data_IF_069478525635
#
_entry.id   IF_069478525635
#
_cell.length_a   1.000
_cell.length_b   1.000
_cell.length_c   1.000
_cell.angle_alpha   90.00
_cell.angle_beta   90.00
_cell.angle_gamma   90.00
#
_symmetry.space_group_name_H-M   'P 1'
#
loop_
_entity.id
_entity.type
_entity.pdbx_description
1 polymer ?
#
# COMPACT_ATOMS: atom_id res chain seq x y z
N UNK A 1 51.76 38.86 57.14
CA UNK A 1 50.61 38.72 57.46
C UNK A 1 49.41 39.76 56.60
N UNK A 2 47.99 39.40 56.35
CA UNK A 2 47.10 39.83 55.54
C UNK A 2 46.90 39.03 54.14
N UNK A 3 46.06 38.29 54.22
CA UNK A 3 44.98 37.40 53.08
C UNK A 3 44.57 38.68 52.39
N UNK A 4 44.18 39.08 51.47
CA UNK A 4 42.95 39.58 50.63
C UNK A 4 42.09 38.83 49.64
N UNK A 5 41.26 38.85 50.05
CA UNK A 5 40.12 37.77 49.64
C UNK A 5 39.38 38.65 48.59
N UNK A 6 39.22 38.31 47.15
CA UNK A 6 38.56 38.74 46.32
C UNK A 6 37.43 38.36 46.08
N UNK A 7 36.65 38.96 46.12
CA UNK A 7 35.70 38.35 45.97
C UNK A 7 34.84 39.04 44.36
N UNK A 8 34.79 37.82 43.37
CA UNK A 8 34.44 38.48 42.06
C UNK A 8 32.43 38.54 42.71
N UNK A 9 31.92 39.53 41.58
CA UNK A 9 30.69 39.56 41.72
C UNK A 9 30.41 39.16 40.04
N UNK A 10 29.39 38.38 40.16
CA UNK A 10 28.80 38.00 38.94
C UNK A 10 27.54 38.76 38.82
N UNK A 11 27.76 39.64 37.92
CA UNK A 11 26.78 40.06 38.04
C UNK A 11 26.18 39.41 36.31
N UNK A 12 24.65 39.27 36.67
CA UNK A 12 23.85 38.02 36.48
C UNK A 12 23.34 39.31 35.17
N UNK A 13 23.66 39.83 34.04
CA UNK A 13 22.39 40.25 33.20
C UNK A 13 21.63 39.18 32.71
N UNK A 14 20.52 38.95 33.05
CA UNK A 14 19.39 38.52 32.47
C UNK A 14 18.72 39.60 31.44
N UNK A 15 18.87 39.38 30.31
CA UNK A 15 18.34 40.55 29.10
C UNK A 15 17.28 39.65 28.93
N UNK A 16 16.20 40.57 29.05
CA UNK A 16 15.05 40.32 29.07
C UNK A 16 14.57 39.41 27.61
N UNK A 17 14.43 38.37 27.24
CA UNK A 17 13.99 37.58 26.07
C UNK A 17 13.38 38.63 25.11
N UNK A 18 13.93 38.41 23.79
CA UNK A 18 13.68 39.48 22.97
C UNK A 18 11.43 39.18 22.50
N UNK A 19 11.19 40.33 22.83
CA UNK A 19 9.49 40.53 22.67
C UNK A 19 9.22 40.38 21.65
N UNK A 20 8.60 38.92 21.64
CA UNK A 20 7.99 38.33 20.30
C UNK A 20 7.10 39.18 19.94
N UNK A 21 7.57 39.57 18.93
CA UNK A 21 6.03 40.31 18.20
C UNK A 21 4.93 39.32 17.60
N UNK A 22 3.61 39.72 18.29
CA UNK A 22 2.88 38.36 17.92
C UNK A 22 2.76 38.27 16.14
N UNK A 23 3.51 36.92 16.10
CA UNK A 23 3.43 36.31 14.99
C UNK A 23 1.74 35.92 13.87
N UNK A 24 1.82 36.60 13.01
CA UNK A 24 0.45 36.03 12.54
C UNK A 24 0.37 34.55 12.10
N UNK A 25 -0.34 33.59 12.54
CA UNK A 25 -0.70 32.31 11.87
C UNK A 25 -1.40 32.36 10.17
N UNK A 26 -0.91 31.89 9.76
CA UNK A 26 -1.66 31.81 8.22
C UNK A 26 -1.56 30.35 7.97
N UNK A 27 -2.41 29.59 7.75
CA UNK A 27 -3.01 28.29 7.70
C UNK A 27 -3.27 28.39 6.09
N UNK A 28 -1.93 27.44 5.33
CA UNK A 28 -2.57 27.06 3.71
C UNK A 28 -2.73 25.94 3.95
N UNK A 29 -4.16 25.92 3.62
CA UNK A 29 -5.20 24.27 3.94
C UNK A 29 -5.69 24.32 2.81
N UNK A 30 -5.90 23.21 2.41
CA UNK A 30 -7.64 22.89 1.97
C UNK A 30 -8.22 21.42 1.27
N UNK A 31 -9.01 20.98 0.66
CA UNK A 31 -10.01 19.74 1.00
C UNK A 31 -9.09 19.17 0.29
N UNK A 32 -9.40 17.83 -0.26
CA UNK A 32 -8.61 16.81 -1.26
C UNK A 32 -9.10 17.01 -2.74
N UNK A 33 -8.08 17.51 -3.64
CA UNK A 33 -8.24 17.67 -4.76
C UNK A 33 -8.24 16.22 -6.07
N UNK A 34 -7.14 15.28 -5.36
CA UNK A 34 -6.50 14.55 -6.38
C UNK A 34 -7.56 13.17 -5.96
N UNK A 35 -7.61 12.71 -6.83
CA UNK A 35 -7.91 10.84 -6.83
C UNK A 35 -6.74 10.55 -6.14
N UNK A 36 -6.81 8.86 -5.43
CA UNK A 36 -5.58 8.03 -5.69
C UNK A 36 -4.74 7.21 -6.87
N UNK A 37 -5.63 8.07 -7.63
CA UNK A 37 -4.77 7.11 -9.15
C UNK A 37 -3.78 8.78 -9.74
N UNK A 38 -3.91 9.94 -8.77
CA UNK A 38 -3.47 10.98 -9.35
C UNK A 38 -3.99 12.19 -10.19
N UNK A 39 -5.26 11.55 -10.92
CA UNK A 39 -5.87 12.36 -11.78
C UNK A 39 -7.16 13.24 -10.61
N UNK A 40 -7.45 14.73 -11.16
CA UNK A 40 -8.13 15.64 -10.25
C UNK A 40 -9.37 15.40 -10.34
N UNK A 41 -10.40 15.61 -9.38
CA UNK A 41 -11.58 15.39 -9.44
C UNK A 41 -12.42 16.02 -9.74
N UNK A 42 -12.12 18.08 -10.16
CA UNK A 42 -12.46 18.98 -10.68
C UNK A 42 -11.16 19.69 -10.81
N UNK A 43 -11.37 20.90 -11.28
CA UNK A 43 -10.52 21.67 -11.52
C UNK A 43 -10.65 23.26 -10.80
N UNK A 44 -11.31 22.59 -9.78
CA UNK A 44 -11.78 23.87 -8.64
C UNK A 44 -10.76 24.89 -7.86
N UNK A 45 -9.53 23.97 -7.92
CA UNK A 45 -8.32 24.22 -6.83
C UNK A 45 -7.54 25.49 -8.31
N UNK A 46 -7.64 25.27 -9.44
CA UNK A 46 -6.89 26.11 -10.05
C UNK A 46 -7.84 27.93 -10.22
N UNK A 47 -9.10 28.01 -9.73
CA UNK A 47 -9.82 28.95 -9.15
C UNK A 47 -9.10 29.64 -7.93
N UNK A 48 -9.28 28.51 -6.79
CA UNK A 48 -8.75 29.06 -5.49
C UNK A 48 -6.97 29.79 -5.60
N UNK A 49 -6.42 29.31 -6.70
CA UNK A 49 -4.85 29.25 -6.68
C UNK A 49 -4.96 31.07 -7.70
N UNK A 50 -5.70 30.82 -8.23
CA UNK A 50 -5.50 32.31 -9.32
C UNK A 50 -5.36 33.52 -8.92
N UNK A 51 -5.06 34.45 -9.29
CA UNK A 51 -5.24 35.83 -9.14
C UNK A 51 -6.48 36.53 -7.98
N UNK A 52 -6.69 36.83 -6.78
CA UNK A 52 -7.82 36.91 -6.23
C UNK A 52 -8.52 36.02 -5.55
N UNK A 53 -8.71 34.27 -6.47
CA UNK A 53 -8.35 33.39 -5.41
C UNK A 53 -8.41 33.13 -3.71
N UNK A 54 -9.04 32.62 -2.98
CA UNK A 54 -8.55 32.73 -1.48
C UNK A 54 -7.36 31.90 -1.33
N UNK A 55 -6.73 31.04 -2.01
CA UNK A 55 -5.30 30.43 -1.34
C UNK A 55 -4.29 31.57 -2.51
N UNK A 56 -4.91 32.33 -3.00
CA UNK A 56 -3.65 33.26 -3.81
C UNK A 56 -3.73 34.33 -2.90
N UNK A 57 -4.77 35.04 -1.94
CA UNK A 57 -5.11 36.14 -1.20
C UNK A 57 -4.39 35.90 0.31
N UNK A 58 -4.02 34.55 0.58
CA UNK A 58 -3.12 34.08 1.95
C UNK A 58 -1.82 34.36 1.30
N UNK A 59 -0.96 34.39 0.82
CA UNK A 59 0.19 34.82 0.28
C UNK A 59 0.20 35.55 -0.46
N UNK A 60 -0.51 36.79 -0.81
CA UNK A 60 -0.55 37.55 -1.87
C UNK A 60 -0.93 39.13 -0.47
N UNK A 61 -0.19 39.31 0.92
CA UNK A 61 -0.36 39.92 1.69
C UNK A 61 0.87 41.23 1.77
N UNK A 62 0.26 42.05 1.38
CA UNK A 62 1.21 43.49 1.51
C UNK A 62 1.69 44.21 3.00
N UNK A 63 1.45 43.77 4.15
CA UNK A 63 1.80 44.20 5.23
C UNK A 63 2.95 43.75 5.93
N UNK A 64 3.79 44.19 6.70
CA UNK A 64 5.44 43.53 7.40
C UNK A 64 4.62 43.26 8.49
N UNK A 65 3.62 42.65 8.74
CA UNK A 65 3.55 41.48 9.91
C UNK A 65 4.31 40.43 9.86
N UNK A 66 5.31 39.82 10.54
CA UNK A 66 5.51 38.62 10.58
C UNK A 66 4.54 37.71 10.97
N UNK A 67 4.60 36.80 10.54
CA UNK A 67 3.92 35.60 10.22
C UNK A 67 4.79 34.04 10.02
N UNK A 68 3.64 33.06 10.81
CA UNK A 68 3.77 31.88 10.72
C UNK A 68 3.18 30.71 10.02
N UNK A 69 3.56 30.57 8.96
CA UNK A 69 3.01 30.01 7.75
C UNK A 69 3.27 28.54 8.00
N UNK A 70 1.73 27.66 8.49
CA UNK A 70 1.69 26.47 8.63
C UNK A 70 0.98 25.90 7.34
N UNK A 71 1.68 25.00 7.00
CA UNK A 71 1.33 24.53 5.22
C UNK A 71 1.15 23.15 5.17
N UNK A 72 -0.08 22.46 4.62
CA UNK A 72 -0.44 21.45 4.03
C UNK A 72 0.78 21.23 3.18
N UNK A 73 1.40 19.94 3.24
CA UNK A 73 2.06 19.41 2.13
C UNK A 73 1.23 18.84 0.89
N UNK A 74 0.33 17.81 1.19
CA UNK A 74 -0.45 17.62 0.31
C UNK A 74 -1.45 18.55 -0.88
N UNK A 75 -1.72 19.94 -0.02
CA UNK A 75 -2.14 20.61 -1.15
C UNK A 75 -1.06 21.13 -2.08
N UNK A 76 -0.15 21.33 -1.59
CA UNK A 76 1.41 21.95 -2.22
C UNK A 76 1.61 20.83 -3.39
N UNK A 77 1.68 19.92 -3.35
CA UNK A 77 1.77 18.27 -4.28
C UNK A 77 0.46 18.68 -5.18
N UNK A 78 -0.31 18.96 -4.43
CA UNK A 78 -1.60 18.80 -5.76
C UNK A 78 -1.48 19.99 -6.45
N UNK A 79 -0.95 21.39 -6.21
CA UNK A 79 -0.60 22.58 -6.93
C UNK A 79 0.97 22.64 -7.65
N UNK A 80 1.45 21.85 -7.19
CA UNK A 80 2.79 21.71 -8.26
C UNK A 80 2.44 19.79 -9.01
N UNK A 81 1.52 19.23 -8.95
CA UNK A 81 1.11 18.54 -10.34
C UNK A 81 0.40 19.26 -11.06
N UNK A 82 0.05 20.41 -11.09
CA UNK A 82 -0.43 21.24 -12.23
C UNK A 82 0.72 21.75 -12.93
N UNK A 83 1.58 21.93 -12.39
CA UNK A 83 2.63 22.60 -13.36
C UNK A 83 2.93 22.22 -14.29
N UNK A 84 2.34 20.46 -14.13
CA UNK A 84 2.94 19.62 -15.85
C UNK A 84 1.37 19.47 -16.08
N UNK A 85 1.02 19.04 -17.27
CA UNK A 85 -0.42 18.57 -18.24
C UNK A 85 -1.09 17.54 -17.34
N UNK A 86 -2.13 18.11 -16.41
CA UNK A 86 -3.13 17.30 -15.67
C UNK A 86 -4.64 16.55 -16.53
N UNK A 87 -4.95 16.06 -16.07
CA UNK A 87 -6.03 15.31 -16.32
C UNK A 87 -7.11 14.77 -14.74
N UNK A 88 -8.49 15.48 -15.45
CA UNK A 88 -9.48 15.23 -14.40
C UNK A 88 -9.81 13.55 -14.76
N UNK A 89 -10.59 12.99 -13.48
CA UNK A 89 -11.31 11.98 -13.93
C UNK A 89 -12.17 11.58 -15.20
N UNK A 90 -12.93 12.30 -15.48
CA UNK A 90 -13.74 11.87 -16.77
C UNK A 90 -12.83 12.22 -18.04
N UNK A 91 -11.49 12.06 -17.68
CA UNK A 91 -10.89 11.93 -19.36
C UNK A 91 -10.45 13.75 -19.74
N UNK A 92 -10.92 14.65 -19.15
CA UNK A 92 -10.80 16.45 -19.62
C UNK A 92 -9.32 16.59 -19.36
N UNK A 93 -8.76 16.72 -20.20
CA UNK A 93 -7.20 17.20 -20.46
C UNK A 93 -6.57 19.20 -20.32
N UNK A 94 -5.70 19.06 -19.43
CA UNK A 94 -5.34 20.00 -19.25
C UNK A 94 -3.99 20.31 -19.60
N UNK A 95 -3.13 21.74 -20.36
CA UNK A 95 -2.00 21.77 -20.26
C UNK A 95 -1.33 22.52 -18.71
N UNK A 96 -0.04 22.79 -18.75
CA UNK A 96 0.33 23.06 -17.90
C UNK A 96 -0.52 24.67 -16.94
N UNK A 97 -0.50 24.81 -15.66
CA UNK A 97 -1.49 25.81 -15.42
C UNK A 97 -0.49 26.92 -14.55
N UNK A 98 -0.29 28.03 -15.70
CA UNK A 98 0.30 29.52 -15.25
C UNK A 98 0.21 29.60 -13.85
N UNK A 99 -1.15 30.10 -13.38
CA UNK A 99 -1.21 30.24 -12.02
C UNK A 99 -0.46 29.35 -11.01
N UNK A 100 -0.46 28.19 -11.28
CA UNK A 100 0.28 27.25 -10.50
C UNK A 100 1.72 27.81 -9.82
N UNK A 101 2.35 28.24 -11.33
CA UNK A 101 3.20 28.16 -11.19
C UNK A 101 3.54 29.58 -10.63
N UNK A 102 2.66 30.39 -10.87
CA UNK A 102 3.26 31.80 -10.15
C UNK A 102 2.64 31.67 -9.10
N UNK A 103 1.71 30.43 -8.19
CA UNK A 103 1.12 30.98 -7.10
C UNK A 103 2.38 30.07 -5.72
N UNK A 104 3.77 29.08 -6.72
CA UNK A 104 4.23 28.06 -5.76
C UNK A 104 5.62 29.31 -5.85
N UNK A 105 5.80 29.99 -7.17
CA UNK A 105 6.70 30.92 -6.87
C UNK A 105 6.41 32.00 -5.69
N UNK A 106 5.08 32.64 -5.85
CA UNK A 106 5.06 33.48 -4.80
C UNK A 106 5.24 33.25 -3.40
N UNK A 107 4.65 31.53 -3.10
CA UNK A 107 4.63 31.02 -1.77
C UNK A 107 6.67 30.96 -1.31
N UNK A 108 7.52 30.40 -1.94
CA UNK A 108 8.62 30.31 -1.82
C UNK A 108 9.25 31.73 -1.55
N UNK A 109 8.71 32.34 -2.43
CA UNK A 109 9.29 34.23 -2.36
C UNK A 109 9.21 34.78 -0.88
N UNK A 110 7.78 34.55 0.06
CA UNK A 110 7.20 34.77 1.21
C UNK A 110 7.37 34.20 1.89
N UNK A 111 7.93 32.53 1.89
CA UNK A 111 8.53 31.72 3.03
C UNK A 111 9.86 31.74 3.18
N UNK A 112 10.50 32.35 2.16
CA UNK A 112 11.85 32.21 2.09
C UNK A 112 12.80 32.53 3.52
N UNK A 113 12.14 33.65 4.32
CA UNK A 113 12.69 33.77 5.28
C UNK A 113 11.44 34.29 6.30
N UNK A 114 10.77 33.69 6.07
CA UNK A 114 9.52 33.27 7.50
C UNK A 114 9.61 31.87 8.31
N UNK A 115 9.02 32.09 9.06
CA UNK A 115 9.01 30.35 9.77
C UNK A 115 7.66 29.93 8.96
N UNK A 116 8.44 28.60 8.96
CA UNK A 116 7.61 27.54 8.21
C UNK A 116 6.97 26.59 8.91
N UNK A 117 6.10 25.78 9.06
CA UNK A 117 5.74 24.61 9.68
C UNK A 117 4.89 24.03 8.42
N UNK A 118 5.61 22.85 8.68
CA UNK A 118 5.16 21.37 8.14
C UNK A 118 2.94 20.59 9.07
N UNK A 119 2.13 21.32 8.73
CA UNK A 119 1.16 20.27 9.10
C UNK A 119 1.48 18.56 8.03
N UNK A 120 0.62 17.63 9.50
CA UNK A 120 0.75 15.95 8.80
C UNK A 120 0.00 16.05 7.39
N UNK A 121 0.76 15.17 6.54
CA UNK A 121 0.31 15.18 5.16
C UNK A 121 -0.88 14.84 5.26
N UNK A 122 -1.83 15.97 4.25
CA UNK A 122 -3.18 15.55 4.38
C UNK A 122 -3.98 16.40 5.41
N UNK A 123 -3.23 16.65 6.20
CA UNK A 123 -3.61 17.58 7.52
C UNK A 123 -5.02 16.64 8.34
N UNK A 124 -4.57 15.16 8.40
CA UNK A 124 -5.47 14.36 9.30
C UNK A 124 -5.84 15.18 10.59
N UNK A 125 -7.04 14.80 11.09
CA UNK A 125 -7.63 15.25 12.29
C UNK A 125 -6.47 14.23 13.28
N UNK A 126 -6.20 14.99 13.93
CA UNK A 126 -4.82 14.39 15.10
C UNK A 126 -5.28 13.74 16.26
N UNK A 127 -6.42 13.88 16.61
CA UNK A 127 -6.96 12.96 17.61
C UNK A 127 -7.04 11.88 17.27
N UNK A 128 -8.28 11.62 16.05
CA UNK A 128 -8.84 10.88 15.37
C UNK A 128 -7.78 9.61 14.90
N UNK A 129 -6.91 10.48 14.08
CA UNK A 129 -5.21 9.93 13.48
C UNK A 129 -4.57 9.24 14.94
N UNK A 130 -4.80 9.49 15.96
CA UNK A 130 -3.96 9.18 17.44
C UNK A 130 -4.32 7.61 17.75
N UNK A 131 -5.79 7.46 17.35
CA UNK A 131 -6.83 7.00 18.20
C UNK A 131 -6.51 5.86 17.20
N UNK A 132 -7.00 5.92 16.18
CA UNK A 132 -7.07 4.67 14.89
C UNK A 132 -5.38 4.21 14.21
N UNK A 133 -4.65 5.20 14.32
CA UNK A 133 -3.54 5.04 13.31
C UNK A 133 -2.49 5.86 13.97
N UNK A 134 -1.74 5.07 15.86
CA UNK A 134 -0.73 6.21 16.11
C UNK A 134 0.48 6.09 14.99
N UNK A 135 1.21 5.06 15.02
CA UNK A 135 2.20 4.94 13.83
C UNK A 135 2.11 5.66 12.76
N UNK A 136 0.85 5.69 11.65
CA UNK A 136 0.78 6.30 10.56
C UNK A 136 0.96 7.57 10.94
N UNK A 137 0.60 8.67 11.95
CA UNK A 137 0.59 9.93 12.41
C UNK A 137 1.79 10.36 12.57
N UNK A 138 3.13 9.98 12.93
CA UNK A 138 4.24 10.30 12.79
C UNK A 138 5.14 10.11 11.65
N UNK A 139 4.31 8.96 10.42
CA UNK A 139 4.87 9.01 8.84
C UNK A 139 4.21 9.97 8.23
N UNK A 140 3.18 10.57 8.51
CA UNK A 140 2.58 11.71 8.21
C UNK A 140 3.51 12.82 8.38
N UNK A 141 3.86 13.05 9.46
CA UNK A 141 4.38 14.70 10.14
C UNK A 141 5.98 14.39 9.51
N UNK A 142 6.55 13.17 9.31
CA UNK A 142 7.85 12.75 8.72
C UNK A 142 7.58 13.40 7.00
N UNK A 143 7.11 12.71 6.84
CA UNK A 143 6.79 12.91 4.70
C UNK A 143 6.39 13.90 4.06
N UNK A 144 5.29 14.72 5.35
CA UNK A 144 5.20 16.50 4.85
C UNK A 144 6.21 17.33 5.40
N UNK A 145 7.28 16.96 6.43
CA UNK A 145 8.39 17.74 6.40
C UNK A 145 9.43 17.42 5.59
N UNK A 146 9.49 16.26 5.29
CA UNK A 146 10.19 16.42 4.40
C UNK A 146 9.81 16.91 2.52
N UNK A 147 8.50 16.68 1.91
CA UNK A 147 8.41 16.71 0.81
C UNK A 147 7.99 18.22 0.84
N UNK A 148 7.54 19.32 1.90
CA UNK A 148 7.10 20.28 1.80
C UNK A 148 8.76 20.98 1.93
N UNK A 149 9.49 20.94 2.57
CA UNK A 149 10.99 20.74 2.67
C UNK A 149 11.69 21.19 0.72
N UNK A 150 11.20 20.22 0.54
CA UNK A 150 11.92 19.53 -1.37
C UNK A 150 11.24 20.62 -2.08
N UNK A 151 10.02 21.48 -2.11
CA UNK A 151 9.19 21.77 -2.81
C UNK A 151 9.33 22.98 -2.50
N UNK A 152 9.93 23.62 -1.42
CA UNK A 152 9.87 24.76 -0.95
C UNK A 152 11.60 25.36 -0.95
N UNK A 153 12.41 24.11 -1.56
CA UNK A 153 14.16 24.31 -1.46
C UNK A 153 14.43 24.78 -0.10
N UNK A 154 14.34 24.45 1.24
CA UNK A 154 14.27 24.94 2.62
C UNK A 154 14.03 24.01 3.07
N UNK A 155 14.67 24.32 4.47
CA UNK A 155 14.00 23.22 5.70
C UNK A 155 12.79 24.08 6.42
N UNK A 156 12.32 22.86 6.61
CA UNK A 156 10.73 23.44 7.36
C UNK A 156 10.74 22.53 8.88
N UNK A 157 10.01 23.50 9.92
CA UNK A 157 9.59 22.87 11.03
C UNK A 157 8.28 21.67 10.96
N UNK A 158 8.50 20.98 11.54
CA UNK A 158 7.76 20.21 12.15
C UNK A 158 7.42 19.77 13.55
N UNK A 159 6.10 20.38 14.13
CA UNK A 159 6.09 20.04 15.08
C UNK A 159 4.73 19.41 16.30
N UNK A 160 4.72 17.64 15.77
CA UNK A 160 3.40 17.07 16.39
C UNK A 160 2.60 17.51 17.28
N UNK A 161 3.23 18.12 18.39
CA UNK A 161 2.79 18.61 19.71
C UNK A 161 2.07 19.86 20.08
N UNK A 162 2.80 20.71 18.83
CA UNK A 162 1.78 21.84 18.81
C UNK A 162 0.79 21.50 17.89
N UNK A 163 -0.75 22.18 18.59
CA UNK A 163 -1.39 21.87 17.95
C UNK A 163 -2.04 22.84 16.64
N UNK A 164 -1.05 22.80 15.90
CA UNK A 164 -1.35 23.28 14.29
C UNK A 164 -2.39 22.57 13.57
N UNK A 165 -2.76 21.44 13.89
CA UNK A 165 -3.52 20.94 12.97
C UNK A 165 -5.50 20.99 13.62
N UNK A 166 -5.94 21.91 13.29
CA UNK A 166 -7.23 22.33 13.66
C UNK A 166 -8.45 21.53 12.86
N UNK A 167 -9.81 21.51 13.66
CA UNK A 167 -10.59 20.23 13.54
C UNK A 167 -11.17 19.26 13.96
N UNK A 168 -12.25 18.86 13.69
CA UNK A 168 -12.67 17.54 14.21
C UNK A 168 -13.03 16.74 12.99
N UNK A 169 -12.78 14.98 13.21
CA UNK A 169 -13.40 14.34 11.69
C UNK A 169 -14.33 13.57 12.58
N UNK A 170 -15.75 13.67 11.87
CA UNK A 170 -16.59 12.63 11.64
C UNK A 170 -16.39 11.64 10.92
N UNK A 171 -15.69 10.48 11.58
CA UNK A 171 -15.56 9.42 10.79
C UNK A 171 -16.31 7.88 10.75
N UNK A 172 -17.82 7.58 10.38
CA UNK A 172 -18.16 6.52 10.47
C UNK A 172 -17.84 5.13 10.66
N UNK A 173 -18.24 4.25 11.16
CA UNK A 173 -17.31 2.98 11.35
C UNK A 173 -17.02 2.14 10.22
N UNK A 174 -17.91 1.68 9.39
CA UNK A 174 -17.72 1.30 7.85
C UNK A 174 -16.50 1.82 7.57
N UNK A 175 -16.27 3.45 7.41
CA UNK A 175 -14.68 3.86 6.35
C UNK A 175 -13.70 3.57 7.75
N UNK A 176 -14.04 3.44 9.22
CA UNK A 176 -12.84 3.31 9.70
C UNK A 176 -12.28 1.68 9.69
N UNK A 177 -13.11 0.45 9.07
CA UNK A 177 -12.24 -0.87 8.88
C UNK A 177 -12.62 -0.79 7.29
N UNK A 178 -12.70 0.01 6.32
CA UNK A 178 -11.94 0.35 5.16
C UNK A 178 -10.83 0.74 5.04
N UNK A 179 -10.34 1.90 5.98
CA UNK A 179 -9.38 2.59 5.91
C UNK A 179 -8.36 1.70 6.78
N UNK A 180 -8.97 0.78 7.79
CA UNK A 180 -7.74 -0.16 8.29
C UNK A 180 -7.21 -1.26 7.31
N UNK A 181 -8.78 -1.84 6.80
CA UNK A 181 -8.58 -2.52 5.47
C UNK A 181 -6.98 -2.25 4.83
N UNK A 182 -7.35 -1.21 4.15
CA UNK A 182 -6.43 -0.46 2.94
C UNK A 182 -4.73 -0.49 3.57
N UNK A 183 -4.80 0.14 5.08
CA UNK A 183 -3.82 0.45 5.92
C UNK A 183 -2.20 -0.98 6.07
N UNK A 184 -3.35 -2.09 6.78
CA UNK A 184 -2.75 -3.83 6.78
C UNK A 184 -2.90 -4.23 5.42
N UNK A 185 -3.29 -3.95 4.27
CA UNK A 185 -2.60 -4.41 2.87
C UNK A 185 -1.64 -3.61 2.70
N UNK A 186 -1.08 -1.99 2.64
CA UNK A 186 0.04 -1.38 2.75
C UNK A 186 0.92 -1.61 3.59
N UNK A 187 0.44 -2.03 4.82
CA UNK A 187 1.79 -1.94 5.61
C UNK A 187 1.93 -3.84 5.27
N UNK A 188 1.32 -4.79 4.92
CA UNK A 188 1.59 -5.90 4.55
C UNK A 188 2.80 -5.73 3.52
N UNK A 189 2.49 -5.63 2.45
CA UNK A 189 2.80 -5.13 1.15
C UNK A 189 4.52 -4.56 1.39
N UNK A 190 4.56 -3.57 2.15
CA UNK A 190 5.84 -3.03 2.60
C UNK A 190 6.54 -3.71 3.16
N UNK A 191 6.10 -4.91 3.40
CA UNK A 191 7.86 -5.82 4.38
C UNK A 191 8.28 -6.54 3.62
N UNK A 192 8.00 -6.87 2.33
CA UNK A 192 8.74 -7.28 1.11
C UNK A 192 9.04 -6.16 -0.02
N UNK A 193 8.26 -5.08 -0.54
CA UNK A 193 8.67 -4.37 -1.28
C UNK A 193 8.87 -2.61 -1.00
N UNK A 194 10.19 -2.37 -2.06
CA UNK A 194 10.87 -0.89 -1.42
C UNK A 194 9.58 0.05 -0.86
N UNK A 195 10.19 0.41 0.36
CA UNK A 195 8.79 1.65 0.87
C UNK A 195 8.65 2.46 -0.22
N UNK A 196 10.16 2.92 -1.41
CA UNK A 196 9.63 4.03 -1.73
C UNK A 196 8.76 3.77 -2.81
N UNK A 197 8.23 2.77 -3.06
CA UNK A 197 7.25 2.28 -4.25
C UNK A 197 5.87 2.51 -3.86
N UNK A 198 5.68 2.56 -2.28
CA UNK A 198 4.73 2.31 -1.04
C UNK A 198 4.66 3.86 -1.19
N UNK A 199 5.46 4.58 -0.66
CA UNK A 199 5.58 5.83 -0.14
C UNK A 199 4.00 6.69 0.06
N UNK A 200 3.48 7.34 -1.53
CA UNK A 200 2.80 7.99 -1.95
C UNK A 200 1.44 7.10 -1.59
N UNK A 201 1.05 6.55 -1.97
CA UNK A 201 -0.16 5.01 -1.59
C UNK A 201 -0.48 5.67 -0.01
N UNK A 202 0.50 5.26 0.70
CA UNK A 202 0.46 5.44 2.51
C UNK A 202 -0.14 6.73 3.09
N UNK A 203 1.44 7.57 2.03
CA UNK A 203 0.69 9.24 2.56
C UNK A 203 -0.29 9.95 2.37
N UNK A 204 -0.96 9.34 1.37
CA UNK A 204 -2.14 9.84 0.51
C UNK A 204 -3.78 9.21 1.55
N UNK A 205 -3.86 8.02 2.26
CA UNK A 205 -4.06 7.75 2.98
C UNK A 205 -4.19 8.70 4.08
N UNK A 206 -3.83 9.43 4.59
CA UNK A 206 -3.73 10.33 5.39
C UNK A 206 -5.18 11.42 5.49
N UNK A 207 -5.21 11.54 3.64
CA UNK A 207 -6.17 12.51 3.62
C UNK A 207 -7.28 12.38 4.18
N UNK A 208 -7.63 11.10 3.72
CA UNK A 208 -8.81 10.65 4.05
C UNK A 208 -9.59 10.72 5.64
N UNK A 209 -8.16 11.26 6.84
CA UNK A 209 -8.87 11.44 8.01
C UNK A 209 -9.01 12.97 8.15
N UNK A 210 -9.26 13.67 6.81
CA UNK A 210 -8.87 15.91 6.82
C UNK A 210 -9.89 16.08 7.61
N UNK A 211 -10.34 16.91 8.37
CA UNK A 211 -11.73 17.88 8.98
C UNK A 211 -12.06 18.32 7.54
N UNK A 212 -11.41 18.56 6.34
CA UNK A 212 -11.90 19.10 5.21
C UNK A 212 -12.38 18.51 4.12
N UNK A 213 -12.86 17.48 4.95
CA UNK A 213 -13.77 16.44 3.95
C UNK A 213 -15.09 16.44 4.61
N UNK A 214 -16.40 16.72 3.90
CA UNK A 214 -17.62 16.56 4.08
C UNK A 214 -17.90 14.85 3.81
N UNK A 215 -19.28 14.28 4.53
CA UNK A 215 -19.49 12.89 4.49
C UNK A 215 -19.57 12.64 3.17
N UNK A 216 -20.36 13.65 1.82
CA UNK A 216 -20.20 12.82 0.75
C UNK A 216 -18.64 12.28 0.10
N UNK A 217 -17.58 13.55 0.21
CA UNK A 217 -16.41 13.77 -0.04
C UNK A 217 -15.16 12.62 0.60
N UNK A 218 -16.31 12.05 1.60
CA UNK A 218 -15.08 11.40 2.35
C UNK A 218 -16.23 9.63 1.93
N UNK A 219 -16.87 9.69 1.78
CA UNK A 219 -16.86 8.38 1.01
C UNK A 219 -16.47 8.02 0.01
N UNK A 220 -16.66 9.17 -1.20
CA UNK A 220 -16.16 9.32 -2.41
C UNK A 220 -14.35 9.08 -1.98
N UNK A 221 -13.92 9.18 -1.72
CA UNK A 221 -12.18 9.28 -1.77
C UNK A 221 -12.02 7.82 -0.87
N UNK A 222 -13.14 7.45 0.26
CA UNK A 222 -12.69 6.24 0.73
C UNK A 222 -13.01 5.06 0.16
N UNK A 223 -14.03 5.38 -0.95
CA UNK A 223 -13.76 3.89 -2.11
C UNK A 223 -12.94 4.45 -3.00
N UNK A 224 -12.67 5.31 -3.75
CA UNK A 224 -11.04 5.66 -4.73
C UNK A 224 -10.22 5.34 -3.91
N UNK A 225 -9.94 5.52 -2.81
CA UNK A 225 -8.57 4.86 -1.49
C UNK A 225 -8.35 3.34 -1.77
N UNK A 226 -9.86 2.65 -1.45
CA UNK A 226 -10.09 1.04 -1.93
C UNK A 226 -9.93 0.63 -3.19
N UNK A 227 -10.02 1.45 -4.11
CA UNK A 227 -9.69 0.92 -5.60
C UNK A 227 -8.10 1.21 -5.96
N UNK A 228 -7.45 1.74 -5.20
CA UNK A 228 -6.52 2.37 -5.56
C UNK A 228 -4.92 1.19 -5.14
N UNK A 229 -5.58 1.14 -3.44
CA UNK A 229 -5.03 0.01 -2.34
C UNK A 229 -5.27 -1.75 -3.29
N UNK A 230 -6.48 -1.90 -4.20
CA UNK A 230 -6.74 -3.01 -4.74
C UNK A 230 -5.43 -3.56 -5.82
N UNK A 231 -5.45 -1.98 -7.02
CA UNK A 231 -4.36 -2.03 -7.82
C UNK A 231 -3.32 -2.41 -7.46
N UNK A 232 -2.49 -1.45 -5.73
CA UNK A 232 -1.42 -2.31 -5.69
C UNK A 232 -1.19 -3.68 -4.93
N UNK A 233 -2.34 -4.06 -4.56
CA UNK A 233 -2.50 -5.19 -3.73
C UNK A 233 -2.35 -6.25 -4.95
N UNK A 234 -2.91 -5.90 -6.90
CA UNK A 234 -2.66 -7.02 -7.48
C UNK A 234 -0.99 -6.70 -8.32
N UNK A 235 -0.26 -6.03 -8.05
CA UNK A 235 0.80 -5.48 -8.75
C UNK A 235 1.58 -7.22 -7.56
N UNK A 236 1.47 -7.91 -6.55
CA UNK A 236 1.82 -9.13 -6.00
C UNK A 236 0.79 -10.36 -6.03
N UNK A 237 0.92 -10.94 -6.63
CA UNK A 237 -0.30 -11.78 -7.30
C UNK A 237 0.64 -13.35 -7.88
N UNK A 238 -0.40 -14.17 -6.87
CA UNK A 238 -0.50 -15.88 -7.14
C UNK A 238 -1.89 -15.91 -8.21
N UNK A 239 -1.49 -17.04 -9.57
CA UNK A 239 -2.38 -16.85 -10.49
C UNK A 239 -3.29 -18.19 -9.87
N UNK A 240 -4.66 -18.21 -9.93
CA UNK A 240 -5.58 -19.52 -9.84
C UNK A 240 -5.48 -20.33 -10.82
N UNK A 241 -5.55 -21.23 -10.78
CA UNK A 241 -5.69 -22.00 -12.46
C UNK A 241 -6.65 -23.50 -11.51
N UNK A 242 -6.86 -24.31 -12.41
CA UNK A 242 -7.63 -25.72 -12.40
C UNK A 242 -6.74 -26.48 -13.41
N UNK A 243 -6.54 -27.29 -12.75
CA UNK A 243 -5.18 -28.94 -12.42
C UNK A 243 -6.08 -30.17 -12.76
N UNK A 244 -5.60 -30.76 -13.90
CA UNK A 244 -5.95 -32.46 -14.25
C UNK A 244 -4.83 -33.27 -13.35
N UNK A 245 -4.85 -33.63 -12.41
CA UNK A 245 -3.55 -35.07 -12.16
C UNK A 245 -4.19 -36.38 -12.27
N UNK A 246 -3.52 -37.05 -12.91
CA UNK A 246 -3.09 -38.62 -13.69
C UNK A 246 -2.21 -39.25 -12.64
N UNK A 247 -1.28 -38.62 -11.91
CA UNK A 247 -0.19 -39.36 -11.48
C UNK A 247 0.31 -38.64 -9.88
N UNK A 248 0.50 -40.16 -9.17
CA UNK A 248 0.61 -39.97 -7.62
C UNK A 248 1.97 -39.30 -7.11
N UNK A 249 2.71 -38.90 -8.08
CA UNK A 249 3.45 -37.78 -7.75
C UNK A 249 3.40 -36.85 -9.17
N UNK A 250 3.08 -35.52 -8.95
CA UNK A 250 2.87 -34.08 -9.73
C UNK A 250 3.30 -33.23 -9.38
N UNK A 251 4.07 -32.22 -10.41
CA UNK A 251 4.58 -30.94 -9.98
C UNK A 251 3.99 -30.23 -10.71
N UNK A 252 3.37 -29.37 -9.81
CA UNK A 252 1.93 -28.44 -9.82
C UNK A 252 2.79 -26.70 -10.50
N UNK A 253 2.46 -26.48 -11.82
CA UNK A 253 3.59 -24.99 -12.06
C UNK A 253 2.05 -24.39 -11.30
N UNK A 254 2.59 -23.47 -10.31
CA UNK A 254 1.98 -22.14 -9.97
C UNK A 254 3.09 -20.87 -10.54
N UNK A 255 2.01 -19.87 -11.12
CA UNK A 255 2.28 -18.53 -11.81
C UNK A 255 2.07 -17.61 -10.57
N UNK A 256 3.60 -16.52 -10.20
CA UNK A 256 3.35 -15.83 -9.47
C UNK A 256 3.84 -14.60 -10.57
N UNK A 257 3.27 -13.12 -9.60
CA UNK A 257 3.75 -11.97 -10.45
C UNK A 257 4.11 -11.07 -9.26
N UNK A 258 5.44 -10.26 -9.99
CA UNK A 258 5.82 -9.10 -9.21
C UNK A 258 5.70 -8.22 -10.34
N UNK A 259 5.01 -7.17 -10.21
CA UNK A 259 4.59 -6.05 -10.89
C UNK A 259 5.21 -4.58 -10.25
N UNK A 260 5.90 -4.83 -9.47
CA UNK A 260 6.75 -3.99 -8.13
C UNK A 260 8.00 -3.40 -9.24
N UNK A 261 8.79 -2.40 -9.08
CA UNK A 261 10.37 -2.28 -9.76
C UNK A 261 11.07 -2.73 -8.97
N UNK A 262 10.49 -3.07 -7.85
CA UNK A 262 12.12 -4.11 -6.87
C UNK A 262 11.84 -5.51 -7.05
N UNK A 263 12.79 -6.28 -7.26
CA UNK A 263 12.54 -7.54 -6.72
C UNK A 263 12.02 -7.66 -5.34
N UNK A 264 10.99 -8.78 -5.22
CA UNK A 264 10.48 -9.24 -4.37
C UNK A 264 11.23 -10.49 -3.22
N UNK A 265 11.11 -10.87 -2.18
CA UNK A 265 11.70 -12.47 -1.94
C UNK A 265 10.58 -12.78 -0.71
N UNK A 266 9.94 -13.49 -0.86
CA UNK A 266 8.44 -13.97 -0.41
C UNK A 266 9.01 -15.89 -0.54
N UNK A 267 7.82 -15.95 0.76
CA UNK A 267 7.42 -17.88 0.49
C UNK A 267 5.94 -18.01 0.42
N UNK A 268 5.82 -19.41 -0.57
CA UNK A 268 4.25 -19.98 -0.64
C UNK A 268 4.08 -20.71 0.50
N UNK A 269 3.28 -20.20 1.57
CA UNK A 269 2.13 -21.31 1.69
C UNK A 269 0.91 -21.66 1.17
N UNK A 270 1.14 -23.37 1.10
CA UNK A 270 0.11 -23.82 1.14
C UNK A 270 -0.57 -25.05 1.91
N UNK A 271 -1.87 -24.69 1.87
CA UNK A 271 -3.32 -25.60 2.59
C UNK A 271 -3.48 -26.49 1.91
N UNK A 272 -3.28 -27.96 1.93
CA UNK A 272 -4.25 -28.83 1.20
C UNK A 272 -5.92 -28.78 1.70
N UNK A 273 -6.88 -28.84 0.99
CA UNK A 273 -8.51 -28.73 0.99
C UNK A 273 -8.84 -30.15 1.69
N UNK A 274 -7.75 -31.34 1.49
CA UNK A 274 -8.41 -32.23 1.64
C UNK A 274 -7.15 -33.18 1.87
N UNK A 275 -7.57 -34.55 2.75
CA UNK A 275 -6.05 -35.98 2.69
C UNK A 275 -5.72 -36.24 1.32
N UNK A 276 -6.69 -36.38 0.54
CA UNK A 276 -6.04 -36.66 -0.85
C UNK A 276 -4.99 -36.20 -1.27
N UNK A 277 -4.16 -35.64 -1.29
CA UNK A 277 -2.76 -34.79 -1.17
C UNK A 277 -1.92 -34.59 -0.10
N UNK A 278 -0.81 -34.16 -0.48
CA UNK A 278 -0.06 -33.71 0.27
C UNK A 278 0.54 -32.83 -0.45
N UNK A 279 0.95 -31.65 -0.13
CA UNK A 279 1.80 -30.58 -0.51
C UNK A 279 2.60 -29.22 0.20
N UNK A 280 3.34 -29.43 0.11
CA UNK A 280 4.85 -28.51 1.03
C UNK A 280 4.98 -27.05 0.53
N UNK A 281 5.14 -26.41 1.53
CA UNK A 281 5.73 -24.54 1.58
C UNK A 281 6.57 -24.69 0.75
N UNK A 282 6.52 -23.80 -0.67
CA UNK A 282 7.70 -23.33 -0.84
C UNK A 282 8.55 -22.10 -0.24
N UNK A 283 10.06 -22.07 -0.16
CA UNK A 283 10.56 -20.84 0.88
C UNK A 283 11.31 -20.60 -0.04
N UNK A 284 11.92 -19.46 0.24
CA UNK A 284 12.91 -18.36 -0.44
C UNK A 284 12.80 -17.73 -2.12
N UNK A 285 11.38 -17.86 -2.38
CA UNK A 285 11.00 -17.41 -3.96
C UNK A 285 11.74 -15.84 -4.05
N UNK A 286 12.31 -15.85 -4.83
CA UNK A 286 12.70 -14.22 -5.25
C UNK A 286 12.33 -13.85 -6.78
N UNK A 287 11.33 -13.29 -6.72
CA UNK A 287 10.12 -12.55 -8.19
C UNK A 287 10.78 -11.58 -8.56
N UNK A 288 11.39 -11.87 -9.44
CA UNK A 288 12.18 -10.63 -10.39
C UNK A 288 11.19 -9.65 -10.76
N UNK A 289 11.75 -8.29 -10.94
CA UNK A 289 11.12 -6.85 -11.28
C UNK A 289 10.05 -6.90 -12.45
N UNK A 290 8.91 -6.47 -12.44
CA UNK A 290 8.04 -6.74 -13.18
C UNK A 290 7.68 -7.47 -14.14
N UNK A 291 7.84 -8.82 -13.68
CA UNK A 291 7.82 -10.23 -14.13
C UNK A 291 6.73 -11.27 -13.51
N UNK A 292 6.34 -12.08 -14.44
CA UNK A 292 5.88 -13.37 -13.82
C UNK A 292 6.87 -14.60 -14.10
N UNK A 293 6.94 -15.22 -12.89
CA UNK A 293 7.35 -16.44 -12.67
C UNK A 293 6.91 -17.39 -12.27
N UNK A 294 7.03 -18.94 -13.11
CA UNK A 294 6.47 -20.06 -13.29
C UNK A 294 7.13 -20.90 -11.52
N UNK A 295 6.75 -21.73 -11.09
CA UNK A 295 7.72 -22.75 -10.23
C UNK A 295 6.65 -23.45 -10.25
N UNK A 296 7.34 -24.82 -9.93
CA UNK A 296 6.65 -26.20 -10.10
C UNK A 296 6.93 -26.75 -8.25
N UNK A 297 5.85 -26.78 -8.32
CA UNK A 297 5.41 -27.47 -6.41
C UNK A 297 5.37 -28.65 -6.70
N UNK A 298 6.25 -29.49 -5.74
CA UNK A 298 6.32 -30.91 -6.02
C UNK A 298 4.66 -31.23 -5.00
N UNK A 299 4.08 -32.25 -5.43
CA UNK A 299 2.65 -32.68 -4.78
C UNK A 299 2.29 -34.34 -4.57
N UNK A 300 2.03 -34.82 -3.63
CA UNK A 300 1.52 -36.58 -3.52
C UNK A 300 -0.15 -36.37 -3.64
N UNK A 301 -0.34 -37.64 -4.75
CA UNK A 301 -1.77 -37.81 -4.23
C UNK A 301 -2.25 -39.13 -4.10
N UNK A 302 -2.98 -39.07 -2.91
CA UNK A 302 -3.39 -40.39 -2.15
C UNK A 302 -4.65 -40.98 -2.62
N UNK A 303 -5.77 -40.06 -3.50
CA UNK A 303 -7.05 -40.79 -3.49
C UNK A 303 -7.38 -39.89 -4.58
N UNK A 304 -8.66 -40.46 -5.61
CA UNK A 304 -8.92 -39.53 -6.75
C UNK A 304 -10.15 -38.89 -5.91
N UNK A 305 -10.57 -38.08 -6.78
CA UNK A 305 -11.48 -36.85 -6.66
C UNK A 305 -11.48 -34.82 -6.58
N UNK A 306 -11.93 -34.50 -6.91
CA UNK A 306 -12.05 -32.95 -6.76
C UNK A 306 -11.63 -32.38 -5.29
N UNK A 307 -10.39 -31.74 -5.67
CA UNK A 307 -9.95 -30.81 -4.07
C UNK A 307 -9.08 -29.86 -4.36
N UNK A 308 -8.93 -28.63 -3.68
CA UNK A 308 -7.76 -27.49 -3.99
C UNK A 308 -6.68 -27.60 -2.83
N UNK A 309 -6.16 -26.09 -3.23
CA UNK A 309 -4.74 -25.76 -2.96
C UNK A 309 -5.33 -24.75 -2.54
N UNK A 310 -4.93 -24.19 -1.08
CA UNK A 310 -5.23 -22.64 -1.08
C UNK A 310 -3.59 -21.95 -0.65
N UNK A 311 -3.24 -21.59 -1.94
CA UNK A 311 -1.65 -20.77 -1.18
C UNK A 311 -1.85 -19.12 -1.19
N UNK A 312 -1.18 -19.16 -0.16
CA UNK A 312 -1.23 -17.80 0.29
C UNK A 312 0.88 -17.12 0.08
N UNK A 313 1.10 -16.08 -0.08
CA UNK A 313 2.12 -15.59 0.28
C UNK A 313 2.60 -14.88 1.76
N UNK A 314 3.71 -15.35 1.97
CA UNK A 314 4.25 -14.92 3.41
C UNK A 314 5.63 -14.36 3.30
N UNK A 315 5.99 -13.46 4.06
CA UNK A 315 7.34 -12.88 4.41
C UNK A 315 7.90 -13.76 4.98
N UNK A 316 9.51 -13.73 5.30
CA UNK A 316 9.98 -14.43 6.04
C UNK A 316 9.67 -14.54 7.78
N UNK A 317 9.20 -13.16 8.12
CA UNK A 317 8.93 -13.74 9.78
C UNK A 317 7.04 -14.78 9.82
N UNK A 318 6.35 -14.75 8.57
CA UNK A 318 5.29 -15.98 8.58
C UNK A 318 4.09 -14.50 8.36
N UNK A 319 4.03 -13.95 7.83
CA UNK A 319 3.17 -12.91 7.70
C UNK A 319 2.60 -12.95 6.36
N UNK A 320 1.24 -13.12 6.58
CA UNK A 320 0.57 -13.23 5.24
C UNK A 320 0.57 -11.90 4.22
N UNK A 321 0.97 -11.81 3.02
CA UNK A 321 0.93 -11.10 2.11
C UNK A 321 -0.53 -11.35 1.41
N UNK A 322 -1.37 -10.01 0.93
CA UNK A 322 -2.28 -10.36 0.28
C UNK A 322 -3.69 -11.10 0.57
N UNK A 323 -4.25 -11.73 -0.10
CA UNK A 323 -5.63 -12.61 -0.13
C UNK A 323 -5.35 -13.84 -0.58
N UNK A 324 -5.54 -14.69 -0.02
CA UNK A 324 -5.46 -16.53 -0.51
C UNK A 324 -5.82 -16.58 -1.62
N UNK A 325 -5.27 -17.10 -2.61
CA UNK A 325 -5.72 -18.04 -4.19
C UNK A 325 -6.25 -19.27 -4.08
N UNK A 326 -7.16 -19.69 -4.29
CA UNK A 326 -7.29 -21.55 -4.23
C UNK A 326 -7.12 -21.78 -6.06
N UNK A 327 -6.70 -23.09 -5.80
CA UNK A 327 -5.72 -24.09 -7.29
C UNK A 327 -6.66 -25.20 -6.82
N UNK A 328 -7.53 -25.20 -7.72
CA UNK A 328 -8.45 -26.42 -7.88
C UNK A 328 -7.90 -27.51 -9.08
N UNK A 329 -8.29 -28.63 -8.00
CA UNK A 329 -7.19 -29.69 -8.35
C UNK A 329 -8.47 -30.77 -8.68
N UNK A 330 -8.29 -31.84 -9.87
CA UNK A 330 -9.39 -32.79 -10.54
C UNK A 330 -8.35 -34.26 -10.49
N UNK A 331 -7.92 -34.92 -9.48
CA UNK A 331 -7.37 -36.36 -9.05
C UNK A 331 -8.02 -37.42 -9.71
N UNK A 332 -7.81 -37.96 -10.99
CA UNK A 332 -8.03 -39.18 -11.67
C UNK A 332 -6.89 -40.16 -11.19
N UNK A 333 -6.14 -40.20 -10.03
CA UNK A 333 -5.01 -41.11 -9.30
C UNK A 333 -5.26 -42.41 -9.84
N UNK A 334 -4.99 -43.43 -10.33
CA UNK A 334 -5.56 -44.68 -10.32
C UNK A 334 -4.17 -45.59 -9.55
N UNK A 335 -4.34 -45.76 -8.60
CA UNK A 335 -3.53 -46.65 -7.32
C UNK A 335 -3.07 -48.05 -8.31
N UNK A 336 -1.29 -47.99 -8.45
CA UNK A 336 -0.69 -48.56 -9.27
C UNK A 336 -0.61 -50.44 -9.05
N UNK A 337 -1.36 -50.41 -7.04
CA UNK A 337 -1.37 -51.73 -6.75
C UNK A 337 -2.71 -52.63 -7.61
N UNK A 338 -3.73 -51.35 -7.48
CA UNK A 338 -4.69 -51.77 -8.49
C UNK A 338 -4.46 -52.27 -9.80
N UNK A 339 -4.19 -51.52 -10.45
CA UNK A 339 -3.65 -51.73 -12.11
C UNK A 339 -3.27 -52.77 -11.86
N UNK A 340 -1.78 -52.89 -11.18
CA UNK A 340 -1.14 -54.75 -11.24
C UNK A 340 -2.13 -56.03 -10.76
N UNK A 341 -3.28 -55.54 -9.67
CA UNK A 341 -3.89 -56.81 -9.93
C UNK A 341 -4.69 -56.80 -10.59
N UNK A 342 -5.55 -56.18 -11.59
CA UNK A 342 -6.41 -56.23 -12.23
C UNK A 342 -5.88 -57.01 -13.17
N UNK A 343 -4.48 -56.66 -13.63
CA UNK A 343 -3.75 -56.78 -14.84
C UNK A 343 -3.20 -58.30 -14.56
N UNK A 344 -3.00 -58.73 -13.34
CA UNK A 344 -2.29 -60.37 -12.98
C UNK A 344 -3.92 -60.99 -13.08
N UNK A 345 -5.38 -60.86 -12.30
CA UNK A 345 -6.22 -61.63 -12.42
C UNK A 345 -6.38 -61.84 -13.97
N UNK A 346 -6.54 -60.71 -14.92
CA UNK A 346 -6.70 -60.79 -16.27
C UNK A 346 -5.53 -61.61 -16.91
N UNK A 347 -4.74 -61.90 -16.59
CA UNK A 347 -3.66 -63.13 -16.99
C UNK A 347 -3.78 -64.15 -16.67
N UNK A 348 -3.89 -64.32 -15.12
CA UNK A 348 -4.80 -65.93 -14.60
C UNK A 348 -6.25 -66.28 -15.21
N UNK A 349 -6.69 -65.51 -15.69
CA UNK A 349 -8.46 -65.81 -16.35
C UNK A 349 -7.74 -66.35 -17.90
N UNK A 350 -6.97 -65.49 -18.46
CA UNK A 350 -6.52 -65.84 -20.10
C UNK A 350 -5.81 -67.42 -19.46
N UNK A 351 -5.13 -67.85 -18.72
CA UNK A 351 -4.08 -69.14 -18.78
C UNK A 351 -5.61 -69.99 -18.61
N UNK A 352 -6.30 -69.53 -17.64
CA UNK A 352 -7.18 -70.55 -17.34
C UNK A 352 -8.29 -71.09 -18.56
N UNK A 353 -8.47 -70.18 -19.22
CA UNK A 353 -9.26 -70.25 -20.50
C UNK A 353 -8.47 -71.41 -21.40
N UNK A 354 -7.19 -70.67 -21.83
CA UNK A 354 -6.65 -71.66 -21.94
C UNK A 354 -6.42 -72.93 -21.98
N UNK A 355 -5.81 -73.61 -21.03
CA UNK A 355 -5.60 -74.37 -19.80
C UNK A 355 -7.46 -75.59 -20.12
N UNK A 356 -8.49 -74.80 -20.38
CA UNK A 356 -9.98 -75.24 -20.07
C UNK A 356 -9.95 -75.87 -21.91
N UNK A 357 -9.08 -75.02 -22.54
CA UNK A 357 -10.02 -75.09 -23.61
C UNK A 357 -8.50 -76.42 -24.64
N UNK A 358 -7.41 -76.38 -24.26
CA UNK A 358 -6.52 -77.42 -24.27
C UNK A 358 -7.13 -78.79 -23.50
N UNK A 359 -7.91 -78.68 -22.95
CA UNK A 359 -8.08 -79.79 -21.90
C UNK A 359 -9.81 -80.30 -22.57
N UNK A 360 -10.25 -79.59 -22.99
CA UNK A 360 -11.77 -79.78 -23.85
C UNK A 360 -11.13 -80.62 -25.20
N UNK A 361 -10.47 -79.82 -25.78
CA UNK A 361 -9.66 -80.65 -27.28
C UNK A 361 -8.92 -82.16 -26.80
N UNK A 362 -8.41 -82.10 -26.05
CA UNK A 362 -8.01 -83.69 -25.32
C UNK A 362 -8.89 -84.88 -25.20
N UNK A 363 -9.66 -84.18 -24.59
CA UNK A 363 -11.11 -84.77 -24.46
C UNK A 363 -12.06 -85.13 -25.70
N UNK A 364 -12.32 -84.76 -26.32
CA UNK A 364 -12.55 -84.70 -27.90
C UNK A 364 -12.01 -85.79 -28.87
N UNK A 365 -10.59 -86.16 -28.39
CA UNK A 365 -9.77 -86.82 -29.10
C UNK A 365 -9.56 -88.33 -28.82
N UNK A 366 -10.21 -88.71 -27.52
CA UNK A 366 -10.77 -90.03 -26.76
C UNK A 366 -12.54 -90.15 -27.19
#
# INVERSE_FOLDING_TARGET
MKKIILFFLIGFFIMPSPAHAESLEVQITDTVHRNFDGTFRTNALAQEIAVGGRLWNLIFLTDSTPRIWVIDAALIEDITAMTEPYELRNGTKFEASVEAVAFLSQLKKVAKNAQVVALPFGNPDPKLARAIAPNELNYYYKTAQTRLAVILERPVRSEPLAAWSKGETLFPQNLRDQYAENRKAISALATVVDPAELADIRAQLGRLLTPALNQVDRAYFSFNARQEVYKYRERLKIYGGNYQLTSAKSKLPITLANGFASPIEVSLHLYAGSSRISVDDVKDIVLTPKSKTQISVPLEVFAPGQTYITAEFVNKEGRVIGDPVELTLNLTVIDSRVAWFTTGAAVLLFLAAITQSVRRVRRARK
#
